data_IF_042268746942
#
_entry.id   IF_042268746942
#
_cell.length_a   1.000
_cell.length_b   1.000
_cell.length_c   1.000
_cell.angle_alpha   90.00
_cell.angle_beta   90.00
_cell.angle_gamma   90.00
#
_symmetry.space_group_name_H-M   'P 1'
#
loop_
_entity.id
_entity.type
_entity.pdbx_description
1 polymer ?
#
# COMPACT_ATOMS: atom_id res chain seq x y z
N UNK A 1 23.39 0.36 -25.44
CA UNK A 1 22.71 -0.48 -24.40
C UNK A 1 21.63 0.01 -24.67
N UNK A 2 20.46 0.04 -24.51
CA UNK A 2 18.90 0.46 -24.62
C UNK A 2 18.00 0.59 -23.04
N UNK A 3 19.11 -0.42 -22.49
CA UNK A 3 18.47 -0.32 -21.02
C UNK A 3 18.97 0.12 -19.48
N UNK A 4 19.83 1.01 -19.87
CA UNK A 4 20.80 1.68 -18.54
C UNK A 4 19.30 2.95 -18.76
N UNK A 5 19.30 2.98 -17.33
CA UNK A 5 18.37 4.16 -16.77
C UNK A 5 19.18 5.33 -16.47
N UNK A 6 18.61 6.57 -15.47
CA UNK A 6 19.05 7.18 -14.73
C UNK A 6 19.11 6.54 -12.98
N UNK A 7 18.41 5.75 -13.12
CA UNK A 7 18.30 4.48 -11.55
C UNK A 7 17.88 5.89 -10.29
N UNK A 8 17.14 7.14 -10.61
CA UNK A 8 16.97 8.17 -9.66
C UNK A 8 16.97 7.83 -8.23
N UNK A 9 15.75 6.17 -7.88
CA UNK A 9 15.70 5.68 -6.87
C UNK A 9 16.73 5.34 -6.16
N UNK A 10 17.62 4.90 -6.69
CA UNK A 10 18.68 3.93 -6.03
C UNK A 10 20.41 5.24 -5.59
N UNK A 11 20.18 6.38 -6.39
CA UNK A 11 20.98 7.64 -6.13
C UNK A 11 20.24 8.46 -4.80
N UNK A 12 19.15 8.37 -5.19
CA UNK A 12 18.06 9.13 -4.27
C UNK A 12 17.78 8.82 -2.91
N UNK A 13 17.99 7.98 -2.49
CA UNK A 13 17.51 6.88 -1.04
C UNK A 13 18.66 6.37 -0.59
N UNK A 14 18.74 7.55 0.84
CA UNK A 14 19.36 7.09 1.49
C UNK A 14 19.53 5.67 2.40
N UNK A 15 21.00 5.00 1.99
CA UNK A 15 21.15 3.46 2.43
C UNK A 15 21.62 3.17 4.04
N UNK A 16 20.93 2.32 4.41
CA UNK A 16 21.28 2.31 6.21
C UNK A 16 21.22 0.72 6.02
N UNK A 17 22.68 0.25 6.69
CA UNK A 17 23.11 -0.91 7.16
C UNK A 17 22.34 -1.86 8.02
N UNK A 18 21.30 -3.15 7.21
CA UNK A 18 20.61 -4.34 7.94
C UNK A 18 21.69 -5.40 8.24
N UNK A 19 22.19 -4.63 9.53
CA UNK A 19 23.13 -5.47 10.31
C UNK A 19 22.05 -7.14 10.98
N UNK A 20 22.85 -7.98 10.26
CA UNK A 20 21.79 -9.56 10.58
C UNK A 20 21.02 -9.73 9.60
N UNK A 21 20.95 -9.14 8.67
CA UNK A 21 19.68 -9.59 7.52
C UNK A 21 18.69 -8.98 7.49
N UNK A 22 18.14 -8.28 8.82
CA UNK A 22 17.09 -8.01 8.81
C UNK A 22 16.97 -6.69 9.26
N UNK A 23 15.62 -5.79 9.26
CA UNK A 23 15.91 -4.62 9.77
C UNK A 23 14.42 -3.89 10.01
N UNK A 24 14.45 -4.00 11.72
CA UNK A 24 13.14 -4.03 12.43
C UNK A 24 12.94 -2.70 12.42
N UNK A 25 11.42 -2.65 12.37
CA UNK A 25 10.66 -0.68 12.18
C UNK A 25 9.34 -1.67 13.58
N UNK A 26 9.51 -0.44 15.04
CA UNK A 26 8.81 -0.35 15.78
C UNK A 26 7.61 0.50 15.49
N UNK A 27 6.53 0.44 15.36
CA UNK A 27 5.38 1.16 15.58
C UNK A 27 4.18 1.31 16.65
N UNK A 28 3.68 2.78 16.89
CA UNK A 28 3.04 2.44 17.96
C UNK A 28 1.38 2.38 17.26
N UNK A 29 0.67 1.59 18.40
CA UNK A 29 -0.74 1.74 17.46
C UNK A 29 -1.71 2.87 18.11
N UNK A 30 -1.92 3.36 16.89
CA UNK A 30 -2.74 4.57 17.23
C UNK A 30 -4.39 4.61 16.20
N UNK A 31 -5.55 3.97 16.90
CA UNK A 31 -6.82 3.55 16.38
C UNK A 31 -7.76 4.48 17.27
N UNK A 32 -8.94 4.55 16.95
CA UNK A 32 -10.07 5.42 17.46
C UNK A 32 -11.78 4.52 17.36
N UNK A 33 -11.44 3.96 18.71
CA UNK A 33 -12.73 3.27 19.16
C UNK A 33 -13.86 4.64 18.95
N UNK A 34 -15.44 4.13 18.24
CA UNK A 34 -16.31 4.75 18.35
C UNK A 34 -16.96 6.00 17.36
N UNK A 35 -15.88 5.83 16.31
CA UNK A 35 -16.36 6.56 15.28
C UNK A 35 -17.36 5.95 13.93
N UNK A 36 -17.42 4.89 14.24
CA UNK A 36 -18.21 3.88 13.66
C UNK A 36 -17.79 3.14 12.00
N UNK A 37 -16.32 3.26 11.99
CA UNK A 37 -15.34 3.40 10.69
C UNK A 37 -14.35 2.11 11.07
N UNK A 38 -14.29 1.31 10.89
CA UNK A 38 -13.25 0.23 10.75
C UNK A 38 -11.96 0.48 10.71
N UNK A 39 -10.58 0.96 11.39
CA UNK A 39 -9.40 0.61 10.80
C UNK A 39 -8.70 -0.52 10.60
N UNK A 40 -7.43 -0.38 9.72
CA UNK A 40 -6.95 -1.58 9.27
C UNK A 40 -5.05 -1.42 9.65
N UNK A 41 -4.46 -2.58 9.46
CA UNK A 41 -3.41 -2.86 9.98
C UNK A 41 -2.81 -3.02 8.20
N UNK A 42 -1.71 -2.41 7.43
CA UNK A 42 -1.16 -3.19 6.47
C UNK A 42 0.24 -3.26 6.75
N UNK A 43 0.56 -4.57 6.15
CA UNK A 43 2.25 -4.96 6.74
C UNK A 43 2.15 -5.58 4.68
N UNK A 44 2.47 -4.34 4.00
CA UNK A 44 3.37 -4.48 2.55
C UNK A 44 1.98 -4.71 1.72
N UNK A 45 1.55 -5.47 1.13
CA UNK A 45 0.40 -5.85 0.51
C UNK A 45 -0.47 -6.37 1.15
N UNK A 46 -0.08 -6.92 2.18
CA UNK A 46 -1.13 -8.02 3.21
C UNK A 46 -1.98 -6.88 4.47
N UNK A 47 -3.36 -7.26 4.29
CA UNK A 47 -3.89 -5.77 4.85
C UNK A 47 -5.02 -6.85 5.89
N UNK A 48 -5.09 -6.68 6.93
CA UNK A 48 -5.73 -7.29 8.03
C UNK A 48 -7.00 -5.85 8.69
N UNK A 49 -7.78 -6.36 9.52
CA UNK A 49 -8.74 -5.29 10.56
C UNK A 49 -7.93 -5.38 11.64
N UNK A 50 -7.92 -4.43 12.64
CA UNK A 50 -7.46 -4.96 13.86
C UNK A 50 -9.00 -5.61 14.60
N UNK A 51 -8.72 -6.34 15.39
CA UNK A 51 -9.42 -7.05 15.92
C UNK A 51 -10.72 -6.22 17.04
N UNK A 52 -10.01 -5.20 17.69
CA UNK A 52 -11.07 -4.64 18.49
C UNK A 52 -11.76 -3.33 17.96
N UNK A 53 -11.44 -2.94 16.49
CA UNK A 53 -12.09 -2.36 15.49
C UNK A 53 -13.45 -3.43 14.87
N UNK A 54 -13.46 -4.26 14.91
CA UNK A 54 -14.75 -5.23 14.70
C UNK A 54 -16.08 -4.52 15.59
N UNK A 55 -15.61 -4.02 16.87
CA UNK A 55 -16.52 -3.46 17.96
C UNK A 55 -17.27 -2.40 16.48
N UNK A 56 -16.54 -1.77 15.93
CA UNK A 56 -17.35 -0.76 15.17
C UNK A 56 -19.03 -1.70 14.41
N UNK A 57 -18.77 -2.90 13.92
CA UNK A 57 -20.18 -3.32 13.31
C UNK A 57 -21.29 -3.53 14.62
N UNK A 58 -21.96 -3.26 14.21
CA UNK A 58 -23.35 -3.04 15.15
C UNK A 58 -23.77 -4.31 15.96
N UNK A 59 -23.74 -5.54 15.22
CA UNK A 59 -23.49 -6.64 16.60
C UNK A 59 -22.49 -6.69 17.17
N UNK A 60 -21.86 -6.37 17.10
CA UNK A 60 -20.26 -6.49 17.91
C UNK A 60 -20.07 -5.65 19.18
N UNK A 61 -20.84 -4.32 18.78
CA UNK A 61 -20.93 -3.33 19.97
C UNK A 61 -20.14 -3.63 21.09
N UNK A 62 -19.45 -3.12 22.15
CA UNK A 62 -19.22 -3.25 23.15
C UNK A 62 -19.13 -5.01 23.86
N UNK A 63 -18.35 -5.51 22.86
CA UNK A 63 -17.85 -6.89 22.85
C UNK A 63 -16.25 -6.38 23.26
N UNK A 64 -16.07 -7.47 24.45
CA UNK A 64 -14.45 -6.67 25.14
C UNK A 64 -13.57 -8.07 25.34
N UNK A 65 -13.66 -9.43 24.83
CA UNK A 65 -12.92 -10.98 24.35
C UNK A 65 -12.09 -10.54 23.56
N UNK A 66 -11.00 -9.81 23.69
CA UNK A 66 -10.01 -9.42 22.72
C UNK A 66 -9.53 -11.06 21.72
N UNK A 67 -9.40 -12.11 22.74
CA UNK A 67 -9.04 -13.66 22.30
C UNK A 67 -10.17 -14.25 21.18
N UNK A 68 -11.18 -13.93 21.34
CA UNK A 68 -12.39 -14.05 20.02
C UNK A 68 -12.28 -12.90 19.04
N UNK A 69 -12.17 -11.65 19.60
CA UNK A 69 -11.84 -10.93 18.24
C UNK A 69 -10.91 -11.15 17.37
N UNK A 70 -9.63 -11.52 18.09
CA UNK A 70 -8.43 -11.75 17.29
C UNK A 70 -8.92 -13.08 16.14
N UNK A 71 -9.39 -13.98 16.45
CA UNK A 71 -9.96 -14.91 15.95
C UNK A 71 -10.65 -14.42 14.79
N UNK A 72 -11.66 -13.82 14.90
CA UNK A 72 -12.95 -13.33 14.13
C UNK A 72 -11.90 -12.67 13.18
N UNK A 73 -11.13 -11.33 13.56
CA UNK A 73 -9.98 -10.69 12.39
C UNK A 73 -9.28 -11.51 11.73
N UNK A 74 -8.38 -12.86 12.41
CA UNK A 74 -7.83 -13.66 11.55
C UNK A 74 -8.87 -14.71 10.24
N UNK A 75 -9.99 -14.91 10.52
CA UNK A 75 -11.12 -14.85 9.32
C UNK A 75 -11.49 -14.36 8.14
N UNK A 76 -11.04 -12.97 8.22
CA UNK A 76 -11.09 -12.07 6.72
C UNK A 76 -10.24 -12.64 6.06
N UNK A 77 -10.62 -12.42 4.63
CA UNK A 77 -9.85 -12.82 3.64
C UNK A 77 -9.79 -11.48 2.62
N UNK A 78 -8.98 -10.81 2.07
CA UNK A 78 -8.53 -10.09 1.07
C UNK A 78 -9.12 -10.26 0.24
N UNK A 79 -9.57 -9.50 -0.53
CA UNK A 79 -9.56 -9.12 -2.52
C UNK A 79 -9.62 -8.10 -2.77
N UNK A 80 -8.64 -8.24 -3.97
CA UNK A 80 -8.12 -6.96 -4.79
C UNK A 80 -9.63 -6.48 -6.04
N UNK A 81 -9.94 -5.52 -5.96
CA UNK A 81 -11.33 -5.36 -7.14
C UNK A 81 -10.25 -4.00 -8.56
N UNK A 82 -10.91 -4.66 -9.14
CA UNK A 82 -11.01 -3.75 -10.29
C UNK A 82 -11.99 -2.34 -10.62
N UNK A 83 -11.72 -1.17 -10.99
CA UNK A 83 -13.01 -0.20 -11.23
C UNK A 83 -14.03 -0.72 -12.40
N UNK A 84 -15.46 -0.76 -11.78
CA UNK A 84 -16.76 -1.18 -12.59
C UNK A 84 -16.67 -2.93 -12.39
N UNK A 85 -15.75 -3.36 -11.32
CA UNK A 85 -16.22 -4.50 -10.81
C UNK A 85 -17.24 -4.92 -9.99
N UNK A 86 -18.17 -5.99 -9.96
CA UNK A 86 -19.63 -5.84 -9.29
C UNK A 86 -19.08 -6.83 -7.66
N UNK A 87 -19.21 -6.23 -7.20
CA UNK A 87 -18.52 -7.11 -5.69
C UNK A 87 -19.94 -7.96 -5.15
N UNK A 88 -21.38 -7.06 -4.90
CA UNK A 88 -22.73 -7.82 -4.64
C UNK A 88 -23.64 -7.80 -5.95
N UNK A 89 -24.28 -7.98 -5.60
CA UNK A 89 -25.81 -8.04 -6.48
C UNK A 89 -27.09 -8.38 -5.76
N UNK A 90 -27.87 -7.64 -6.38
CA UNK A 90 -29.38 -6.91 -5.61
C UNK A 90 -30.06 -8.34 -5.75
N UNK A 91 -30.89 -8.47 -4.57
CA UNK A 91 -31.49 -9.65 -4.62
C UNK A 91 -30.76 -11.22 -4.23
N UNK A 92 -29.52 -11.03 -4.38
CA UNK A 92 -28.87 -12.32 -3.69
C UNK A 92 -28.64 -12.49 -2.19
N UNK A 93 -29.00 -13.49 -1.86
CA UNK A 93 -28.53 -13.88 -0.09
C UNK A 93 -27.33 -12.92 0.20
N UNK A 94 -27.49 -12.55 1.34
CA UNK A 94 -25.99 -11.71 2.22
C UNK A 94 -25.45 -13.00 2.99
N UNK A 95 -24.58 -13.16 2.08
CA UNK A 95 -23.49 -14.73 2.13
C UNK A 95 -21.98 -14.36 2.71
N UNK A 96 -21.87 -12.93 3.24
CA UNK A 96 -20.71 -12.51 3.86
C UNK A 96 -20.93 -11.35 3.76
N UNK A 97 -19.56 -10.61 5.27
CA UNK A 97 -19.71 -9.14 5.60
C UNK A 97 -18.37 -8.92 4.36
N UNK A 98 -18.51 -7.76 4.55
CA UNK A 98 -17.76 -7.25 3.58
C UNK A 98 -16.78 -5.23 4.59
N UNK A 99 -15.73 -5.56 4.62
CA UNK A 99 -15.19 -4.36 5.01
C UNK A 99 -14.10 -3.45 3.91
N UNK A 100 -14.19 -2.22 4.08
CA UNK A 100 -13.67 -1.66 3.15
C UNK A 100 -12.55 -1.08 3.95
N UNK A 101 -11.41 -1.79 2.84
CA UNK A 101 -10.32 -1.12 2.97
C UNK A 101 -9.58 0.06 2.50
N UNK A 102 -9.74 0.13 1.69
CA UNK A 102 -9.24 1.18 0.35
C UNK A 102 -10.25 1.01 -0.71
N UNK A 103 -10.41 2.56 -0.78
CA UNK A 103 -11.25 2.59 -2.22
C UNK A 103 -12.35 3.08 -1.90
N UNK A 104 -12.97 3.65 -3.40
CA UNK A 104 -14.84 4.02 -3.49
C UNK A 104 -15.36 2.56 -3.90
N UNK A 105 -16.60 2.79 -3.41
CA UNK A 105 -18.11 1.82 -3.95
C UNK A 105 -18.92 2.61 -4.07
N UNK A 106 -19.90 2.44 -5.10
CA UNK A 106 -21.03 2.87 -5.51
C UNK A 106 -22.30 1.61 -4.80
N UNK A 107 -23.46 1.89 -3.96
CA UNK A 107 -24.35 1.25 -4.28
C UNK A 107 -25.42 1.83 -5.34
N UNK A 108 -25.90 0.40 -6.33
CA UNK A 108 -26.95 0.91 -6.94
C UNK A 108 -27.86 0.15 -7.36
N UNK A 109 -29.12 0.54 -7.60
CA UNK A 109 -30.54 0.13 -7.45
C UNK A 109 -31.15 0.36 -8.80
N UNK A 110 -31.73 -1.06 -9.12
CA UNK A 110 -32.67 -0.60 -10.27
C UNK A 110 -33.72 0.53 -10.54
N UNK A 111 -33.75 1.67 -11.13
CA UNK A 111 -34.58 2.37 -11.07
C UNK A 111 -35.69 2.01 -12.27
N UNK A 112 -36.85 3.01 -11.57
CA UNK A 112 -38.05 2.40 -12.29
C UNK A 112 -38.43 2.11 -13.78
N UNK A 113 -37.33 3.13 -14.46
CA UNK A 113 -37.16 3.40 -15.85
C UNK A 113 -36.13 2.66 -16.37
N UNK A 114 -35.08 1.96 -15.83
CA UNK A 114 -34.33 0.81 -16.54
C UNK A 114 -33.00 1.43 -16.16
N UNK A 115 -32.93 2.69 -15.63
CA UNK A 115 -31.69 3.78 -15.45
C UNK A 115 -31.46 3.09 -14.15
N UNK A 116 -29.58 2.59 -14.26
CA UNK A 116 -29.18 2.27 -12.69
C UNK A 116 -29.15 4.11 -11.73
N UNK A 117 -29.87 3.77 -10.56
CA UNK A 117 -29.83 4.74 -9.53
C UNK A 117 -29.00 4.46 -8.42
N UNK A 118 -27.91 5.64 -8.02
CA UNK A 118 -26.63 5.30 -7.68
C UNK A 118 -27.54 5.79 -6.10
N UNK A 119 -27.43 5.19 -5.24
CA UNK A 119 -28.25 5.20 -4.06
C UNK A 119 -27.27 5.29 -2.74
N UNK A 120 -25.99 5.65 -2.86
CA UNK A 120 -24.99 5.96 -1.90
C UNK A 120 -23.71 5.47 -2.18
N UNK A 121 -22.44 6.00 -1.56
CA UNK A 121 -21.25 5.61 -1.85
C UNK A 121 -20.51 5.19 -0.39
N UNK A 122 -19.59 3.93 -0.80
CA UNK A 122 -19.12 3.54 0.53
C UNK A 122 -17.47 3.84 0.24
N UNK A 123 -16.88 3.63 1.50
CA UNK A 123 -15.63 4.65 1.38
C UNK A 123 -14.49 3.76 2.68
N UNK A 124 -13.08 3.69 2.38
CA UNK A 124 -12.52 3.67 3.39
C UNK A 124 -12.75 3.57 4.71
N UNK A 125 -13.03 2.78 5.60
CA UNK A 125 -13.61 1.96 6.89
C UNK A 125 -14.72 1.88 6.97
N UNK A 126 -15.45 2.23 5.79
CA UNK A 126 -17.03 1.61 5.76
C UNK A 126 -16.79 -0.42 5.82
N UNK A 127 -18.30 -0.41 5.91
CA UNK A 127 -18.72 -2.07 6.00
C UNK A 127 -20.11 -2.07 5.26
N UNK A 128 -20.54 -3.30 5.28
CA UNK A 128 -21.39 -3.42 4.85
C UNK A 128 -21.91 -5.12 4.87
N UNK A 129 -23.47 -5.97 5.03
CA UNK A 129 -23.30 -6.67 5.23
C UNK A 129 -23.37 -7.99 6.41
N UNK A 130 -22.78 -6.30 7.80
CA UNK A 130 -23.52 -7.20 9.06
C UNK A 130 -24.26 -7.61 9.55
N UNK A 131 -25.35 -7.33 8.94
CA UNK A 131 -26.59 -8.48 9.21
C UNK A 131 -26.58 -10.06 9.14
N UNK A 132 -25.64 -10.47 8.13
CA UNK A 132 -25.02 -11.67 7.89
C UNK A 132 -24.54 -12.04 9.36
N UNK A 133 -24.22 -11.59 10.33
CA UNK A 133 -23.63 -12.13 11.53
C UNK A 133 -25.06 -11.85 12.41
N UNK A 134 -26.21 -11.89 12.33
CA UNK A 134 -27.16 -12.00 12.66
C UNK A 134 -27.92 -13.12 12.78
N UNK A 135 -27.37 -14.30 11.71
CA UNK A 135 -27.87 -15.69 11.54
C UNK A 135 -29.39 -15.77 11.37
N UNK A 136 -30.04 -15.09 10.60
CA UNK A 136 -31.24 -15.09 10.91
C UNK A 136 -32.38 -16.33 10.59
N UNK A 137 -33.19 -16.75 10.57
CA UNK A 137 -33.83 -17.93 9.96
C UNK A 137 -33.93 -18.07 8.36
N UNK A 138 -34.25 -16.81 7.87
CA UNK A 138 -34.07 -16.45 6.41
C UNK A 138 -33.02 -15.55 6.42
N UNK A 139 -31.92 -15.75 5.27
CA UNK A 139 -30.83 -14.91 4.81
C UNK A 139 -31.19 -13.80 4.22
N UNK A 140 -31.05 -12.23 4.78
CA UNK A 140 -31.34 -11.28 4.15
C UNK A 140 -30.87 -11.44 3.21
N UNK A 141 -31.97 -10.42 1.93
CA UNK A 141 -30.86 -10.18 0.70
C UNK A 141 -30.59 -8.88 0.97
N UNK A 142 -29.33 -8.87 -0.25
CA UNK A 142 -28.67 -7.30 -0.51
C UNK A 142 -30.06 -6.36 -1.45
N UNK A 143 -29.80 -5.61 -0.71
CA UNK A 143 -30.50 -4.29 -1.08
C UNK A 143 -30.13 -3.50 -2.22
N UNK A 144 -29.06 -3.79 -3.29
CA UNK A 144 -28.75 -3.07 -3.86
C UNK A 144 -27.51 -3.53 -4.35
N UNK A 145 -27.30 -3.32 -5.48
CA UNK A 145 -25.62 -4.00 -6.21
C UNK A 145 -24.77 -3.02 -5.76
N UNK A 146 -23.78 -3.81 -5.43
CA UNK A 146 -22.32 -2.58 -5.02
C UNK A 146 -21.31 -3.16 -6.23
N UNK A 147 -20.30 -1.64 -6.93
CA UNK A 147 -19.66 -1.81 -7.72
C UNK A 147 -18.67 -1.03 -7.17
N UNK A 148 -17.27 -1.43 -7.52
CA UNK A 148 -16.03 -0.83 -7.45
C UNK A 148 -16.20 0.59 -8.90
N UNK A 149 -15.92 1.85 -7.68
CA UNK A 149 -15.84 2.88 -8.77
C UNK A 149 -14.05 3.09 -8.60
N UNK A 150 -13.67 3.01 -8.04
CA UNK A 150 -12.13 2.97 -8.21
C UNK A 150 -11.05 1.84 -7.72
N UNK A 151 -10.06 1.27 -7.76
CA UNK A 151 -9.16 0.26 -7.56
C UNK A 151 -9.78 -0.10 -5.66
N UNK A 152 -10.32 -1.02 -5.15
CA UNK A 152 -10.62 -1.74 -4.16
C UNK A 152 -9.62 -2.15 -3.66
N UNK A 153 -9.45 -2.39 -2.41
CA UNK A 153 -9.09 -3.49 -1.51
C UNK A 153 -10.09 -3.28 -0.30
N UNK A 154 -10.78 -4.93 -0.32
CA UNK A 154 -11.61 -5.34 0.88
C UNK A 154 -11.52 -6.24 1.31
N UNK A 155 -11.83 -6.64 2.67
CA UNK A 155 -11.71 -8.21 3.33
C UNK A 155 -12.96 -8.70 3.68
N UNK A 156 -12.87 -9.96 3.17
CA UNK A 156 -14.42 -9.97 3.70
C UNK A 156 -14.35 -11.61 4.27
N UNK A 157 -15.23 -11.61 4.65
CA UNK A 157 -15.63 -13.26 6.04
C UNK A 157 -17.02 -13.57 5.37
N UNK A 158 -16.79 -14.93 4.86
CA UNK A 158 -18.64 -15.80 4.77
C UNK A 158 -18.52 -16.69 6.27
N UNK A 159 -20.18 -16.49 5.83
CA UNK A 159 -21.20 -16.72 7.28
C UNK A 159 -20.32 -18.08 7.53
N UNK A 160 -20.06 -19.13 6.82
CA UNK A 160 -19.52 -20.04 6.95
C UNK A 160 -18.58 -20.04 8.17
N UNK A 161 -17.56 -19.02 7.58
CA UNK A 161 -16.38 -18.96 8.57
C UNK A 161 -16.49 -17.84 9.97
N UNK A 162 -17.70 -17.18 9.80
CA UNK A 162 -17.99 -16.95 11.06
C UNK A 162 -19.02 -17.52 12.00
N UNK A 163 -19.62 -18.98 11.41
CA UNK A 163 -20.44 -19.47 12.51
C UNK A 163 -19.62 -20.70 13.01
N UNK A 164 -17.98 -20.84 11.81
CA UNK A 164 -17.36 -21.72 13.02
C UNK A 164 -16.51 -21.17 14.03
N UNK A 165 -16.01 -19.69 13.95
CA UNK A 165 -15.80 -18.98 14.86
C UNK A 165 -16.76 -18.93 15.76
N UNK A 166 -18.15 -18.96 15.57
CA UNK A 166 -19.00 -18.69 16.86
C UNK A 166 -19.25 -19.83 17.52
N UNK A 167 -19.21 -21.20 16.61
CA UNK A 167 -19.52 -22.24 17.17
C UNK A 167 -17.87 -22.83 18.33
N UNK A 168 -16.92 -22.14 18.32
CA UNK A 168 -15.81 -21.90 19.08
C UNK A 168 -15.79 -21.21 20.58
N UNK A 169 -16.66 -20.06 20.35
CA UNK A 169 -16.50 -18.82 21.51
C UNK A 169 -18.01 -18.51 22.05
N UNK A 170 -18.08 -19.77 23.73
CA UNK A 170 -19.28 -19.16 23.82
C UNK A 170 -19.54 -17.78 24.38
N UNK A 171 -18.57 -17.44 24.30
CA UNK A 171 -18.88 -15.28 24.56
C UNK A 171 -19.29 -14.81 23.65
N UNK A 172 -18.83 -14.87 22.51
CA UNK A 172 -19.72 -14.54 21.64
C UNK A 172 -20.92 -14.62 20.95
N UNK A 173 -21.34 -16.00 21.25
CA UNK A 173 -22.48 -16.75 21.13
C UNK A 173 -23.41 -15.95 22.16
N UNK A 174 -22.97 -15.61 23.62
CA UNK A 174 -24.10 -15.07 24.53
C UNK A 174 -24.19 -13.35 24.03
N UNK A 175 -23.13 -13.31 23.62
CA UNK A 175 -22.97 -11.53 23.27
C UNK A 175 -24.28 -11.21 21.96
N UNK A 176 -23.99 -11.85 20.96
CA UNK A 176 -25.09 -11.98 19.52
C UNK A 176 -26.51 -12.04 20.36
N UNK A 177 -26.70 -13.31 20.82
CA UNK A 177 -28.13 -13.52 21.70
C UNK A 177 -28.35 -12.43 22.28
N UNK A 178 -27.67 -11.91 23.33
CA UNK A 178 -28.33 -10.69 23.93
C UNK A 178 -28.24 -9.45 22.86
N UNK A 179 -27.57 -9.30 21.79
CA UNK A 179 -28.01 -8.04 20.79
C UNK A 179 -29.03 -8.13 19.91
N UNK A 180 -29.60 -9.91 19.22
CA UNK A 180 -30.86 -9.92 19.17
C UNK A 180 -31.98 -10.09 19.96
N UNK A 181 -31.84 -10.00 21.04
CA UNK A 181 -32.93 -10.25 22.12
C UNK A 181 -32.95 -8.67 22.94
N UNK A 182 -32.09 -7.66 22.25
CA UNK A 182 -32.15 -6.16 22.83
C UNK A 182 -33.62 -5.40 21.90
N UNK A 183 -34.29 -4.76 22.16
CA UNK A 183 -35.49 -4.38 20.84
C UNK A 183 -34.64 -2.78 20.01
N UNK A 184 -34.36 -2.65 18.91
CA UNK A 184 -34.17 -2.00 18.40
C UNK A 184 -34.26 -0.46 18.76
N UNK A 185 -33.50 -0.14 19.38
CA UNK A 185 -33.58 1.48 19.92
C UNK A 185 -34.19 2.12 18.75
N UNK A 186 -35.65 2.69 18.74
CA UNK A 186 -36.27 3.80 18.18
C UNK A 186 -35.56 4.79 18.01
N UNK A 187 -34.85 5.26 16.82
CA UNK A 187 -34.35 6.39 16.38
C UNK A 187 -35.46 7.06 16.07
N UNK A 188 -35.48 8.52 16.26
CA UNK A 188 -36.55 9.75 15.96
C UNK A 188 -35.91 10.09 14.58
N UNK A 189 -37.21 10.74 14.04
CA UNK A 189 -36.71 11.40 12.23
C UNK A 189 -35.45 11.98 12.26
N UNK A 190 -34.88 12.36 13.23
CA UNK A 190 -33.41 12.94 12.91
C UNK A 190 -32.07 12.19 13.46
N UNK A 191 -32.41 10.82 13.33
CA UNK A 191 -31.19 9.66 13.30
C UNK A 191 -30.40 9.79 14.59
N UNK A 192 -30.85 10.50 16.01
CA UNK A 192 -30.49 11.01 16.81
C UNK A 192 -30.56 9.95 17.77
N UNK A 193 -29.03 9.38 18.56
CA UNK A 193 -29.82 7.90 19.57
C UNK A 193 -30.21 9.19 21.13
N UNK A 194 -30.58 8.56 21.83
CA UNK A 194 -31.29 9.43 22.96
C UNK A 194 -29.80 9.65 24.09
N UNK A 195 -29.50 10.85 24.38
CA UNK A 195 -28.10 10.91 24.90
C UNK A 195 -28.64 10.85 26.37
N UNK A 196 -28.56 9.66 26.85
CA UNK A 196 -28.78 9.84 28.40
C UNK A 196 -27.65 10.80 29.55
N UNK A 197 -28.15 11.97 29.38
CA UNK A 197 -27.00 12.80 30.32
C UNK A 197 -27.70 12.58 31.72
N UNK A 198 -26.47 11.87 32.18
CA UNK A 198 -25.75 11.84 33.52
C UNK A 198 -24.74 13.38 33.79
N UNK A 199 -25.23 14.02 34.21
CA UNK A 199 -24.60 15.16 34.48
C UNK A 199 -24.61 14.72 36.65
N UNK A 200 -23.06 14.30 36.63
CA UNK A 200 -22.38 13.98 38.22
C UNK A 200 -21.31 14.21 38.21
N UNK A 201 -21.00 15.47 38.21
CA UNK A 201 -19.75 16.10 38.94
C UNK A 201 -19.19 16.03 40.21
N UNK A 202 -18.77 14.93 40.52
CA UNK A 202 -17.70 14.35 41.66
C UNK A 202 -17.14 13.32 41.83
N UNK A 203 -15.66 13.47 41.26
CA UNK A 203 -14.02 12.75 41.63
C UNK A 203 -13.30 13.43 40.66
N UNK A 204 -11.75 12.84 41.79
CA UNK A 204 -10.33 13.45 40.76
C UNK A 204 -10.05 12.94 40.35
N UNK A 205 -9.90 13.42 38.92
CA UNK A 205 -9.60 12.63 37.60
C UNK A 205 -8.35 12.03 37.77
N UNK A 206 -8.73 11.02 37.53
CA UNK A 206 -7.49 9.83 37.32
C UNK A 206 -6.67 10.44 36.00
N UNK A 207 -5.53 10.73 36.12
CA UNK A 207 -4.89 10.93 35.28
C UNK A 207 -4.49 10.17 34.14
N UNK A 208 -4.99 9.72 32.80
CA UNK A 208 -4.96 8.52 31.79
C UNK A 208 -3.65 7.98 32.32
N UNK A 209 -3.31 6.88 33.08
CA UNK A 209 -1.91 6.19 32.31
C UNK A 209 -1.32 6.09 31.11
N UNK A 210 -0.23 7.01 31.11
CA UNK A 210 -0.19 7.02 29.19
C UNK A 210 0.47 5.50 29.51
N UNK A 211 0.41 4.20 29.36
CA UNK A 211 1.34 3.04 28.66
C UNK A 211 1.08 3.33 26.83
N UNK A 212 1.88 3.41 26.87
CA UNK A 212 2.63 3.52 25.08
C UNK A 212 2.71 2.07 24.69
N UNK A 213 1.39 1.33 23.75
CA UNK A 213 0.78 -0.13 23.39
C UNK A 213 1.61 0.13 21.98
N UNK A 214 2.71 -0.42 22.19
CA UNK A 214 3.41 -0.69 21.10
C UNK A 214 2.98 -2.18 20.15
N UNK A 215 3.31 -2.20 19.06
CA UNK A 215 2.59 -3.06 18.32
C UNK A 215 2.88 -4.84 18.39
N UNK A 216 2.49 -4.87 19.18
CA UNK A 216 2.95 -6.86 19.54
C UNK A 216 3.77 -7.19 18.31
N UNK A 217 3.43 -7.49 16.95
CA UNK A 217 4.36 -7.79 16.29
C UNK A 217 4.77 -6.88 15.28
N UNK A 218 5.61 -6.15 15.82
CA UNK A 218 6.44 -4.91 14.70
C UNK A 218 6.87 -5.53 13.68
N UNK A 219 7.13 -4.82 11.94
CA UNK A 219 7.43 -5.36 10.83
C UNK A 219 9.16 -5.40 10.68
N UNK A 220 9.44 -6.91 10.32
CA UNK A 220 10.62 -6.90 9.99
C UNK A 220 11.35 -6.98 8.51
N UNK A 221 11.91 -6.08 7.84
CA UNK A 221 12.45 -6.14 6.79
C UNK A 221 13.23 -6.84 6.37
N UNK A 222 13.33 -8.16 5.93
CA UNK A 222 14.33 -9.08 5.62
C UNK A 222 14.75 -8.62 4.05
N UNK A 223 16.40 -8.63 3.84
CA UNK A 223 16.66 -8.42 2.97
C UNK A 223 16.92 -9.23 1.63
N UNK A 224 15.86 -8.82 0.47
CA UNK A 224 16.11 -9.35 -0.75
C UNK A 224 17.27 -10.00 -1.18
N UNK A 225 17.17 -10.91 -2.43
CA UNK A 225 18.81 -11.12 -2.82
C UNK A 225 17.96 -11.15 -4.10
N UNK A 226 18.96 -10.13 -5.20
CA UNK A 226 19.17 -10.38 -6.84
C UNK A 226 20.37 -10.84 -7.25
N UNK A 227 20.36 -12.31 -8.03
CA UNK A 227 22.03 -13.01 -8.32
C UNK A 227 21.67 -13.44 -9.77
N UNK A 228 22.64 -13.30 -10.22
CA UNK A 228 23.08 -13.47 -11.60
C UNK A 228 24.37 -14.32 -11.85
N UNK A 229 24.87 -15.21 -12.76
CA UNK A 229 26.18 -15.71 -13.50
C UNK A 229 26.44 -15.32 -14.39
N UNK A 230 27.29 -14.33 -14.44
CA UNK A 230 28.09 -14.07 -15.42
C UNK A 230 29.24 -15.55 -15.78
N UNK A 231 29.25 -15.51 -17.07
CA UNK A 231 30.16 -16.47 -18.07
C UNK A 231 30.56 -15.95 -18.78
N UNK A 232 32.09 -16.06 -18.69
CA UNK A 232 32.62 -15.58 -19.73
C UNK A 232 33.67 -17.21 -20.28
N UNK A 233 34.35 -16.69 -21.85
CA UNK A 233 34.86 -18.10 -22.19
C UNK A 233 36.35 -17.53 -21.92
N UNK A 234 36.84 -17.96 -21.43
CA UNK A 234 38.93 -17.90 -21.45
C UNK A 234 39.41 -17.46 -22.13
N UNK A 235 38.97 -18.03 -23.34
CA UNK A 235 39.81 -17.50 -24.75
C UNK A 235 39.34 -15.35 -25.21
N UNK A 236 37.81 -15.43 -24.41
CA UNK A 236 37.52 -14.26 -24.39
C UNK A 236 38.55 -12.63 -23.52
N UNK A 237 38.45 -13.59 -22.62
CA UNK A 237 39.13 -13.03 -21.47
C UNK A 237 41.11 -13.02 -21.73
N UNK A 238 41.45 -14.25 -22.57
CA UNK A 238 43.11 -13.84 -22.66
C UNK A 238 43.21 -13.23 -23.93
N UNK A 239 42.21 -13.44 -25.01
CA UNK A 239 42.66 -12.84 -26.20
C UNK A 239 42.14 -11.81 -27.22
N UNK A 240 41.01 -11.08 -26.05
CA UNK A 240 40.04 -9.56 -26.76
C UNK A 240 40.17 -8.41 -25.62
N UNK A 241 40.99 -8.76 -24.75
CA UNK A 241 41.37 -8.17 -23.63
C UNK A 241 41.84 -6.58 -24.19
N UNK A 242 42.25 -6.51 -25.60
CA UNK A 242 42.86 -4.68 -25.65
C UNK A 242 42.15 -4.44 -26.80
N UNK A 243 41.83 -3.05 -26.29
CA UNK A 243 41.95 -1.58 -25.79
C UNK A 243 40.59 -1.93 -24.35
N UNK A 244 40.47 -3.05 -24.04
CA UNK A 244 39.35 -3.14 -23.20
C UNK A 244 39.59 -4.03 -22.48
N UNK A 245 39.70 -4.46 -21.09
CA UNK A 245 39.25 -5.61 -20.18
C UNK A 245 37.92 -6.20 -20.33
N UNK A 246 37.96 -7.16 -21.33
CA UNK A 246 36.21 -7.67 -22.10
C UNK A 246 35.64 -8.35 -20.33
N UNK A 247 36.47 -8.86 -19.47
CA UNK A 247 35.50 -9.25 -18.01
C UNK A 247 34.84 -8.03 -17.24
N UNK A 248 36.24 -7.48 -17.02
CA UNK A 248 35.47 -5.96 -16.26
C UNK A 248 34.42 -5.57 -17.57
N UNK A 249 34.49 -4.98 -18.50
CA UNK A 249 33.03 -4.77 -19.00
C UNK A 249 31.99 -5.99 -19.28
N UNK A 250 32.20 -7.25 -19.14
CA UNK A 250 30.57 -7.52 -19.26
C UNK A 250 30.13 -8.04 -17.65
N UNK A 251 31.41 -7.71 -16.43
CA UNK A 251 31.14 -7.28 -15.19
C UNK A 251 29.90 -6.29 -14.75
N UNK A 252 30.98 -5.24 -15.45
CA UNK A 252 30.03 -4.04 -15.84
C UNK A 252 28.54 -3.98 -15.70
N UNK A 253 28.20 -4.38 -17.14
CA UNK A 253 27.06 -4.93 -17.91
C UNK A 253 25.91 -5.17 -16.89
N UNK A 254 26.45 -6.47 -16.53
CA UNK A 254 25.69 -7.56 -15.92
C UNK A 254 25.17 -6.62 -14.19
N UNK A 255 26.63 -5.73 -13.73
CA UNK A 255 26.06 -5.37 -12.42
C UNK A 255 24.75 -4.47 -13.27
N UNK A 256 24.98 -3.28 -13.79
CA UNK A 256 24.16 -2.46 -14.25
C UNK A 256 22.87 -3.14 -14.81
N UNK A 257 22.95 -4.54 -15.36
CA UNK A 257 21.12 -5.00 -15.39
C UNK A 257 20.83 -5.42 -13.32
N UNK A 258 21.66 -5.98 -12.75
CA UNK A 258 21.67 -6.24 -11.68
C UNK A 258 20.69 -5.21 -10.49
N UNK A 259 21.15 -3.75 -11.36
CA UNK A 259 21.38 -2.51 -10.39
C UNK A 259 19.32 -1.99 -11.50
N UNK A 260 19.16 -2.54 -12.45
CA UNK A 260 17.98 -2.48 -12.92
C UNK A 260 16.99 -3.31 -12.37
N UNK A 261 17.80 -4.27 -12.02
CA UNK A 261 16.39 -5.69 -11.17
C UNK A 261 16.24 -5.27 -10.14
N UNK A 262 16.98 -4.56 -9.56
CA UNK A 262 17.24 -3.79 -7.88
C UNK A 262 16.03 -2.89 -7.90
N UNK A 263 15.99 -1.89 -8.98
CA UNK A 263 15.26 -0.68 -8.71
C UNK A 263 13.83 -1.54 -9.13
N UNK A 264 13.42 -2.01 -9.81
CA UNK A 264 12.34 -2.47 -10.18
C UNK A 264 11.85 -3.33 -9.07
N UNK A 265 12.59 -4.19 -8.00
CA UNK A 265 12.23 -4.71 -7.03
C UNK A 265 11.94 -3.66 -6.01
N UNK A 266 12.56 -2.60 -5.71
CA UNK A 266 11.83 -1.73 -4.77
C UNK A 266 10.79 -0.68 -4.86
N UNK A 267 10.57 -0.98 -6.20
CA UNK A 267 9.36 -0.36 -6.09
C UNK A 267 8.37 -1.01 -6.40
N UNK A 268 8.06 -2.28 -7.23
CA UNK A 268 7.14 -3.26 -7.08
C UNK A 268 7.40 -4.70 -6.40
N UNK A 269 7.94 -4.63 -5.53
CA UNK A 269 7.91 -6.00 -5.04
C UNK A 269 6.41 -5.78 -4.14
N UNK A 270 5.78 -7.19 -3.81
CA UNK A 270 4.31 -7.22 -3.04
C UNK A 270 5.18 -7.19 -1.20
N UNK A 271 6.63 -7.59 -1.08
CA UNK A 271 6.98 -7.52 0.65
C UNK A 271 7.18 -6.82 1.17
N UNK A 272 8.08 -5.81 0.05
CA UNK A 272 9.21 -4.63 0.40
C UNK A 272 8.60 -2.97 -0.50
N UNK A 273 8.23 -3.37 -1.28
CA UNK A 273 8.04 -1.98 -2.79
C UNK A 273 7.46 -0.85 -2.55
N UNK A 274 7.30 0.14 -2.84
CA UNK A 274 7.42 1.70 -2.41
C UNK A 274 5.74 1.40 -2.75
N UNK A 275 5.01 0.82 -4.04
CA UNK A 275 3.90 0.91 -4.21
C UNK A 275 3.05 0.06 -3.66
N UNK A 276 3.55 -0.76 -2.99
CA UNK A 276 2.40 -1.83 -1.85
C UNK A 276 2.78 -1.37 -0.66
N UNK A 277 3.71 -0.86 -0.19
CA UNK A 277 3.78 -0.11 1.05
C UNK A 277 3.83 0.52 1.65
N UNK A 278 2.76 1.59 0.69
CA UNK A 278 2.13 2.85 0.97
C UNK A 278 1.17 2.29 1.67
N UNK A 279 0.80 3.21 2.97
CA UNK A 279 -0.33 3.49 3.62
C UNK A 279 -1.54 3.67 2.91
N UNK A 280 -2.90 3.19 3.21
CA UNK A 280 -3.92 3.15 2.86
C UNK A 280 -4.50 4.24 3.27
N UNK A 281 -4.39 5.35 3.97
CA UNK A 281 -4.86 6.46 4.05
C UNK A 281 -3.67 7.47 3.56
N UNK A 282 -2.39 7.12 3.13
CA UNK A 282 -1.66 8.33 2.22
C UNK A 282 -1.93 8.08 0.39
N UNK A 283 -2.77 7.07 0.49
CA UNK A 283 -3.28 6.76 -1.04
C UNK A 283 -4.24 7.46 -1.56
N UNK A 284 -3.76 8.30 -2.49
CA UNK A 284 -5.21 9.48 -3.13
C UNK A 284 -5.28 8.75 -4.83
N UNK A 285 -6.63 9.21 -5.01
CA UNK A 285 -6.87 9.04 -6.51
C UNK A 285 -6.82 10.20 -7.49
N UNK A 286 -6.68 11.09 -8.37
CA UNK A 286 -6.98 12.02 -9.15
C UNK A 286 -8.24 12.18 -9.27
N UNK A 287 -8.63 13.53 -9.29
CA UNK A 287 -9.87 14.09 -9.05
C UNK A 287 -10.39 13.92 -10.37
N UNK A 288 -9.96 13.57 -11.33
CA UNK A 288 -10.52 14.15 -12.85
C UNK A 288 -9.67 13.02 -14.19
N UNK A 289 -9.16 11.94 -13.21
CA UNK A 289 -8.24 11.30 -14.19
C UNK A 289 -6.69 11.95 -14.20
N UNK A 290 -6.55 12.75 -14.89
CA UNK A 290 -5.12 13.08 -15.36
C UNK A 290 -4.69 13.55 -13.98
N UNK A 291 -3.52 13.96 -13.60
CA UNK A 291 -2.30 14.63 -12.73
C UNK A 291 -2.37 15.52 -12.82
N UNK A 292 -3.55 16.32 -12.17
CA UNK A 292 -3.48 18.09 -11.98
C UNK A 292 -2.62 18.44 -10.99
N UNK A 293 -2.08 20.26 -10.80
CA UNK A 293 -1.67 20.54 -9.97
C UNK A 293 -1.99 20.12 -8.77
N UNK A 294 -3.64 20.59 -8.68
CA UNK A 294 -4.29 20.32 -6.92
C UNK A 294 -3.99 18.94 -6.80
N UNK A 295 -3.77 17.64 -7.26
CA UNK A 295 -3.72 16.70 -7.05
C UNK A 295 -2.05 16.53 -6.76
N UNK A 296 -1.36 16.83 -7.01
CA UNK A 296 0.63 17.30 -6.31
C UNK A 296 0.51 17.94 -5.23
N UNK A 297 -0.94 18.84 -5.53
CA UNK A 297 -0.54 19.94 -3.73
C UNK A 297 -1.49 19.05 -2.88
N UNK A 298 -2.35 17.97 -2.98
CA UNK A 298 -2.78 17.11 -1.86
C UNK A 298 -1.84 15.54 -1.72
N UNK A 299 -0.82 15.47 -2.48
CA UNK A 299 0.37 14.79 -2.41
C UNK A 299 1.29 15.42 -1.11
N UNK A 300 1.62 17.01 -1.10
CA UNK A 300 2.12 17.89 -0.33
C UNK A 300 1.47 17.97 0.49
N UNK A 301 0.48 17.76 0.56
CA UNK A 301 -0.28 17.87 2.58
C UNK A 301 -0.68 16.76 2.92
N UNK A 302 -0.30 16.02 1.85
CA UNK A 302 -0.20 14.04 2.77
C UNK A 302 1.40 14.19 3.08
N UNK A 303 2.29 14.49 2.78
CA UNK A 303 3.51 14.45 2.83
C UNK A 303 4.01 15.53 3.32
N UNK A 304 3.46 16.29 4.09
CA UNK A 304 3.77 18.23 4.04
C UNK A 304 5.32 17.83 5.25
N UNK A 305 5.66 16.87 5.80
CA UNK A 305 6.66 17.27 6.88
C UNK A 305 8.26 17.05 5.98
N UNK A 306 8.86 17.92 5.39
CA UNK A 306 10.34 17.61 5.19
C UNK A 306 10.34 16.93 3.79
N UNK A 307 9.25 16.77 2.42
CA UNK A 307 9.22 15.83 1.47
C UNK A 307 10.12 15.93 0.70
N UNK A 308 10.97 15.36 0.34
CA UNK A 308 12.15 15.01 -0.57
C UNK A 308 12.41 15.03 -2.58
N UNK A 309 11.51 13.83 -2.54
CA UNK A 309 10.85 14.33 -3.85
C UNK A 309 9.94 13.36 -4.35
N UNK A 310 9.28 13.60 -5.57
CA UNK A 310 8.69 12.78 -6.50
C UNK A 310 9.02 12.07 -7.50
N UNK A 311 8.42 10.44 -7.52
CA UNK A 311 8.86 9.75 -7.99
C UNK A 311 7.83 9.13 -9.51
N UNK A 312 7.60 8.83 -10.26
CA UNK A 312 6.58 9.12 -11.51
C UNK A 312 7.40 8.40 -12.65
N UNK A 313 6.11 7.99 -13.07
CA UNK A 313 6.43 7.27 -14.47
C UNK A 313 6.49 8.79 -16.14
N UNK A 314 7.50 8.44 -16.68
CA UNK A 314 7.91 9.67 -17.46
C UNK A 314 6.28 10.05 -18.52
N UNK A 315 5.91 9.20 -18.34
CA UNK A 315 4.66 9.00 -19.31
C UNK A 315 3.89 10.23 -18.33
N UNK A 316 3.63 10.02 -17.09
CA UNK A 316 2.50 10.36 -16.30
C UNK A 316 3.63 11.96 -15.56
N UNK A 317 4.74 12.18 -15.45
CA UNK A 317 5.52 13.24 -15.78
C UNK A 317 4.96 14.25 -17.10
N UNK A 318 4.74 13.63 -18.06
CA UNK A 318 4.57 14.27 -19.26
C UNK A 318 3.01 14.66 -19.24
N UNK A 319 2.38 13.95 -18.64
CA UNK A 319 0.98 14.38 -18.28
C UNK A 319 0.32 15.19 -17.46
N UNK A 320 1.21 15.64 -16.13
CA UNK A 320 1.27 16.45 -15.51
C UNK A 320 1.51 18.08 -16.06
N UNK A 321 2.87 17.96 -16.83
CA UNK A 321 2.89 18.64 -17.64
C UNK A 321 2.09 19.45 -18.73
N UNK A 322 1.41 18.58 -19.01
CA UNK A 322 0.25 19.10 -20.00
C UNK A 322 -0.94 20.35 -19.39
N UNK A 323 -1.59 19.40 -18.08
CA UNK A 323 -2.45 19.96 -17.17
C UNK A 323 -1.69 21.18 -16.61
N UNK A 324 -0.41 21.48 -16.34
CA UNK A 324 0.11 22.36 -15.96
C UNK A 324 -0.09 23.44 -17.33
N UNK A 325 0.76 23.12 -18.41
CA UNK A 325 0.37 24.03 -19.37
C UNK A 325 -0.82 24.47 -19.90
N UNK A 326 -1.83 23.91 -19.79
CA UNK A 326 -3.58 23.98 -20.23
C UNK A 326 -3.88 25.12 -19.41
N UNK A 327 -3.32 25.09 -18.03
CA UNK A 327 -3.93 25.99 -16.73
C UNK A 327 -2.44 27.24 -16.54
N UNK A 328 -1.77 27.56 -17.82
CA UNK A 328 -0.91 28.56 -17.93
C UNK A 328 0.03 28.74 -16.95
N UNK A 329 0.24 27.03 -16.04
CA UNK A 329 1.51 27.11 -15.04
C UNK A 329 2.74 26.19 -15.35
N UNK A 330 3.69 26.83 -14.78
CA UNK A 330 4.98 25.98 -15.73
C UNK A 330 5.53 26.14 -14.47
N UNK A 331 5.78 24.11 -13.96
CA UNK A 331 7.06 23.82 -13.02
C UNK A 331 8.19 24.35 -13.30
N UNK A 332 8.58 24.58 -12.24
CA UNK A 332 10.44 25.34 -11.68
C UNK A 332 10.86 24.27 -12.38
N UNK A 333 12.69 24.17 -12.47
CA UNK A 333 13.21 23.41 -12.02
C UNK A 333 14.40 23.26 -11.23
N UNK A 334 14.92 22.49 -10.75
CA UNK A 334 15.76 22.48 -9.53
C UNK A 334 16.84 21.81 -9.82
N UNK A 335 18.47 21.75 -9.60
CA UNK A 335 19.31 21.53 -9.38
C UNK A 335 19.88 20.07 -8.98
N UNK A 336 19.53 19.22 -9.16
CA UNK A 336 20.35 18.11 -8.82
C UNK A 336 21.50 17.04 -9.25
N UNK A 337 22.41 16.74 -8.26
CA UNK A 337 23.70 16.44 -9.14
C UNK A 337 23.85 16.95 -10.31
N UNK A 338 24.21 17.88 -10.59
CA UNK A 338 24.37 19.17 -12.00
C UNK A 338 23.40 18.46 -13.16
N UNK A 339 22.43 18.14 -12.82
CA UNK A 339 21.46 17.91 -13.63
C UNK A 339 19.95 19.08 -13.30
N UNK A 340 19.73 19.11 -14.63
CA UNK A 340 18.14 19.90 -14.16
C UNK A 340 16.73 19.60 -14.20
N UNK A 341 16.20 19.15 -13.27
CA UNK A 341 14.76 18.17 -13.18
C UNK A 341 13.50 19.28 -13.12
N UNK A 342 12.51 18.58 -13.41
CA UNK A 342 11.47 19.25 -13.15
C UNK A 342 11.07 19.56 -11.53
N UNK A 343 10.58 20.24 -11.23
CA UNK A 343 10.24 19.83 -9.87
C UNK A 343 8.50 21.11 -9.61
N UNK A 344 8.04 20.54 -8.93
CA UNK A 344 6.89 21.46 -7.85
C UNK A 344 6.80 21.88 -6.59
N UNK A 345 6.42 22.85 -6.54
CA UNK A 345 6.86 24.12 -5.17
C UNK A 345 7.79 23.87 -4.72
N UNK A 346 8.93 23.28 -5.28
CA UNK A 346 10.64 22.78 -5.03
C UNK A 346 10.68 21.81 -4.40
N UNK A 347 10.16 20.74 -4.68
CA UNK A 347 10.52 19.49 -4.64
C UNK A 347 10.42 18.50 -6.32
N UNK A 348 11.60 18.01 -6.15
CA UNK A 348 11.89 17.70 -7.73
C UNK A 348 10.95 16.63 -8.06
N UNK A 349 10.81 16.06 -9.40
CA UNK A 349 10.48 15.07 -10.04
C UNK A 349 11.52 14.25 -10.61
N UNK A 350 11.48 13.01 -10.23
CA UNK A 350 12.18 12.31 -10.79
C UNK A 350 11.29 11.05 -11.90
N UNK A 351 12.01 11.06 -13.13
CA UNK A 351 11.60 9.61 -13.67
C UNK A 351 11.79 8.73 -13.11
N UNK A 352 11.29 7.52 -13.30
CA UNK A 352 11.16 6.03 -13.14
C UNK A 352 10.12 5.37 -13.89
N UNK A 353 11.07 4.48 -14.85
CA UNK A 353 9.97 3.72 -16.09
C UNK A 353 9.91 2.31 -15.41
N UNK A 354 10.48 2.52 -14.10
CA UNK A 354 9.78 0.94 -12.89
C UNK A 354 8.40 1.17 -12.70
N UNK A 355 7.49 2.07 -12.45
CA UNK A 355 6.67 2.36 -12.25
C UNK A 355 5.53 1.82 -13.06
N UNK A 356 4.58 0.75 -12.80
CA UNK A 356 4.09 0.08 -14.05
C UNK A 356 2.76 1.19 -14.66
N UNK A 357 2.76 0.99 -15.90
CA UNK A 357 1.19 1.14 -16.57
C UNK A 357 0.49 0.37 -16.66
N UNK A 358 -0.95 0.57 -16.54
CA UNK A 358 -1.44 -0.38 -16.35
C UNK A 358 -2.40 -0.24 -18.13
N UNK A 359 -3.08 -1.70 -18.65
CA UNK A 359 -3.48 -1.59 -19.71
C UNK A 359 -4.61 -0.79 -20.00
N UNK A 360 -5.20 0.33 -18.89
CA UNK A 360 -6.15 1.47 -19.08
C UNK A 360 -5.69 2.61 -19.36
N UNK A 361 -4.11 2.78 -19.14
CA UNK A 361 -2.99 3.77 -19.49
C UNK A 361 -3.06 4.68 -18.39
N UNK A 362 -3.68 4.16 -17.28
CA UNK A 362 -2.97 4.51 -16.13
C UNK A 362 -1.64 4.19 -15.13
N UNK A 363 -1.08 4.68 -14.30
CA UNK A 363 0.28 5.03 -13.67
C UNK A 363 -0.51 5.59 -12.12
N UNK A 364 0.53 5.84 -11.72
CA UNK A 364 1.03 6.57 -9.88
C UNK A 364 2.20 7.10 -9.78
N UNK A 365 1.99 7.97 -8.78
CA UNK A 365 3.11 8.81 -8.79
C UNK A 365 3.23 8.90 -7.12
N UNK A 366 4.45 8.95 -6.89
CA UNK A 366 4.79 8.92 -5.63
C UNK A 366 5.21 10.14 -5.07
N UNK A 367 5.23 10.15 -3.57
CA UNK A 367 6.16 11.54 -3.11
C UNK A 367 6.48 10.85 -1.84
N UNK A 368 7.57 11.50 -1.54
CA UNK A 368 8.30 10.95 -0.38
C UNK A 368 9.31 11.80 0.93
N UNK A 369 9.16 11.36 2.09
CA UNK A 369 10.04 12.40 2.41
C UNK A 369 11.55 10.62 2.90
N UNK A 370 12.31 11.24 3.24
CA UNK A 370 13.65 9.90 2.62
C UNK A 370 14.42 10.26 4.48
N UNK A 371 15.12 8.95 4.58
CA UNK A 371 16.03 9.18 5.83
C UNK A 371 15.67 9.23 6.83
N UNK A 372 16.72 8.08 8.01
CA UNK A 372 16.25 7.75 9.50
C UNK A 372 16.11 8.66 9.84
N UNK A 373 16.95 9.55 9.99
CA UNK A 373 16.63 10.73 11.18
C UNK A 373 15.67 11.40 11.19
N UNK A 374 14.80 11.85 9.51
CA UNK A 374 13.48 11.91 9.65
C UNK A 374 12.44 11.56 9.59
N UNK A 375 12.65 10.32 9.80
CA UNK A 375 11.58 8.85 9.45
C UNK A 375 10.86 9.02 8.56
N UNK A 376 12.02 8.90 7.57
CA UNK A 376 11.42 8.57 5.93
C UNK A 376 11.38 7.34 5.40
N UNK A 377 11.29 7.25 4.03
CA UNK A 377 12.08 6.04 3.21
C UNK A 377 13.70 5.45 3.17
N UNK A 378 13.98 4.55 3.24
CA UNK A 378 15.21 3.92 3.71
C UNK A 378 15.23 2.93 2.81
N UNK A 379 16.85 3.21 1.71
CA UNK A 379 17.18 1.84 1.22
C UNK A 379 17.87 0.55 2.38
N UNK A 380 17.54 -0.31 2.30
CA UNK A 380 18.41 -1.54 3.52
C UNK A 380 19.92 -2.11 2.26
N UNK A 381 20.54 -1.99 2.94
CA UNK A 381 21.62 -3.50 2.24
C UNK A 381 22.33 -3.51 3.22
N UNK A 382 23.28 -4.61 3.20
CA UNK A 382 24.50 -5.11 4.13
C UNK A 382 25.55 -5.00 3.06
N UNK A 383 26.61 -4.16 4.09
CA UNK A 383 28.39 -4.05 3.76
C UNK A 383 29.05 -5.42 4.41
N UNK A 384 30.40 -5.30 4.15
CA UNK A 384 30.99 -6.58 4.62
C UNK A 384 30.99 -7.80 4.19
N UNK A 385 30.63 -7.80 2.96
CA UNK A 385 30.13 -9.07 2.20
C UNK A 385 31.90 -10.07 1.76
N UNK A 386 31.61 -11.25 2.02
CA UNK A 386 32.85 -11.73 1.36
C UNK A 386 32.60 -11.37 -0.16
N UNK A 387 33.54 -10.92 -0.61
CA UNK A 387 34.22 -10.97 -2.39
C UNK A 387 33.44 -9.49 -2.69
N UNK A 388 32.71 -8.46 -1.47
CA UNK A 388 32.37 -7.17 -2.05
C UNK A 388 33.60 -6.88 -3.10
N UNK A 389 32.31 -6.25 -4.09
CA UNK A 389 33.28 -5.54 -4.90
C UNK A 389 32.60 -3.50 -5.02
N UNK A 390 31.04 -3.53 -4.24
CA UNK A 390 30.73 -2.57 -4.01
C UNK A 390 29.77 -2.30 -2.71
N UNK A 391 29.37 -1.75 -2.08
CA UNK A 391 28.43 -1.56 -0.98
C UNK A 391 27.17 -2.53 -1.28
N UNK A 392 27.03 -3.52 -1.01
CA UNK A 392 25.87 -4.23 -0.83
C UNK A 392 25.82 -5.11 -2.12
N UNK A 393 26.81 -5.01 -2.94
CA UNK A 393 26.94 -5.84 -3.87
C UNK A 393 28.62 -7.02 -3.95
N UNK A 394 28.67 -7.93 -4.01
CA UNK A 394 29.61 -9.16 -4.02
C UNK A 394 29.56 -9.76 -5.62
N UNK A 395 30.89 -10.11 -5.84
CA UNK A 395 31.19 -10.66 -7.38
C UNK A 395 31.99 -11.90 -6.76
N UNK A 396 31.73 -12.89 -6.78
CA UNK A 396 32.50 -14.32 -6.13
C UNK A 396 32.39 -15.45 -7.50
N UNK A 397 33.89 -15.74 -7.69
CA UNK A 397 34.25 -16.52 -8.81
C UNK A 397 33.84 -17.87 -8.20
N UNK A 398 33.37 -18.85 -9.18
CA UNK A 398 32.81 -20.25 -9.25
C UNK A 398 33.79 -20.95 -9.64
N UNK A 399 34.84 -20.69 -10.22
CA UNK A 399 35.59 -21.66 -11.06
C UNK A 399 35.52 -21.53 -12.59
N UNK A 400 36.25 -22.54 -13.14
CA UNK A 400 35.99 -22.50 -14.97
C UNK A 400 35.21 -23.98 -15.28
N UNK A 401 34.18 -24.26 -15.94
CA UNK A 401 33.91 -25.50 -16.53
C UNK A 401 34.53 -26.26 -17.25
N UNK A 402 34.31 -27.38 -17.69
CA UNK A 402 34.79 -28.35 -18.76
C UNK A 402 35.05 -27.31 -20.46
N UNK A 403 33.81 -26.52 -20.37
CA UNK A 403 33.65 -26.09 -21.46
C UNK A 403 34.38 -24.85 -21.69
N UNK A 404 35.32 -24.18 -20.85
CA UNK A 404 36.06 -23.47 -20.13
C UNK A 404 35.92 -22.15 -20.49
N UNK A 405 34.67 -22.01 -19.72
CA UNK A 405 33.79 -20.74 -18.92
C UNK A 405 34.04 -20.79 -17.61
N UNK A 406 34.78 -19.39 -17.87
CA UNK A 406 34.66 -18.40 -16.29
C UNK A 406 33.25 -18.24 -15.77
N UNK A 407 33.39 -18.62 -14.08
CA UNK A 407 31.99 -18.46 -13.77
C UNK A 407 32.05 -17.53 -12.65
N UNK A 408 31.66 -16.18 -12.53
CA UNK A 408 31.47 -15.31 -11.33
C UNK A 408 29.76 -15.55 -10.88
N UNK A 409 29.33 -15.19 -9.79
CA UNK A 409 28.57 -15.18 -8.89
C UNK A 409 28.35 -13.88 -8.83
N UNK A 410 27.60 -12.75 -9.18
CA UNK A 410 26.84 -11.26 -8.60
C UNK A 410 25.68 -11.91 -7.88
N UNK A 411 26.50 -11.10 -6.84
CA UNK A 411 24.81 -10.86 -6.32
C UNK A 411 24.96 -9.51 -5.21
N UNK A 412 23.27 -8.89 -5.34
CA UNK A 412 23.05 -7.83 -4.56
C UNK A 412 22.26 -8.46 -3.33
N UNK A 413 22.63 -7.67 -2.36
CA UNK A 413 21.49 -7.77 -0.98
C UNK A 413 20.78 -6.47 -0.58
N UNK A 414 19.72 -6.10 -0.91
CA UNK A 414 18.95 -5.32 -1.01
C UNK A 414 17.26 -5.08 0.10
N UNK A 415 16.27 -4.22 0.60
CA UNK A 415 15.61 -3.77 0.92
C UNK A 415 14.98 -2.54 1.00
N UNK A 416 13.40 -1.74 0.97
CA UNK A 416 13.09 -0.87 1.24
C UNK A 416 12.11 -0.76 2.53
N UNK A 417 12.28 0.50 3.43
CA UNK A 417 11.81 0.70 4.50
C UNK A 417 11.19 1.64 4.46
N UNK A 418 9.55 1.78 4.49
CA UNK A 418 8.84 2.61 5.24
C UNK A 418 8.50 3.53 6.87
N UNK A 419 9.81 3.92 7.20
CA UNK A 419 9.80 3.82 8.89
C UNK A 419 8.25 4.52 9.15
N UNK A 420 7.66 5.40 8.58
CA UNK A 420 5.98 5.91 9.65
C UNK A 420 5.28 5.90 7.91
N UNK A 421 3.68 5.64 8.19
CA UNK A 421 2.93 5.66 7.25
C UNK A 421 3.19 7.21 6.33
N UNK A 422 2.85 8.24 6.56
CA UNK A 422 3.55 9.59 6.65
C UNK A 422 4.72 9.89 5.71
N UNK A 423 5.33 8.97 5.64
CA UNK A 423 6.68 9.47 4.85
C UNK A 423 6.85 8.98 3.68
N UNK A 424 5.55 8.07 3.06
CA UNK A 424 5.35 7.46 1.51
C UNK A 424 3.70 7.81 1.67
N UNK A 425 3.44 8.51 0.70
CA UNK A 425 2.21 9.10 -0.60
C UNK A 425 1.85 8.73 -1.41
N UNK A 426 1.25 7.80 -2.21
CA UNK A 426 0.42 7.91 -3.55
C UNK A 426 -0.62 8.09 -4.41
N UNK A 427 -0.12 8.86 -5.40
CA UNK A 427 -1.42 8.92 -6.47
C UNK A 427 -1.73 8.16 -7.04
N UNK A 428 -2.88 7.00 -7.06
CA UNK A 428 -3.58 5.94 -7.78
C UNK A 428 -3.81 6.56 -9.11
N UNK A 429 -3.86 5.42 -10.03
CA UNK A 429 -4.98 5.89 -11.38
C UNK A 429 -4.83 6.99 -12.01
N UNK A 430 -3.72 7.66 -12.30
CA UNK A 430 -2.94 8.87 -12.83
C UNK A 430 -3.13 8.52 -14.33
N UNK A 431 -3.99 9.00 -15.26
CA UNK A 431 -4.35 9.26 -16.43
C UNK A 431 -3.09 9.72 -17.35
N UNK A 432 -2.82 9.05 -18.23
CA UNK A 432 -1.04 9.12 -18.99
C UNK A 432 -1.67 9.80 -20.20
N UNK A 433 -2.66 9.37 -20.65
CA UNK A 433 -3.16 9.46 -21.99
C UNK A 433 -4.51 9.95 -22.51
N UNK A 434 -4.68 11.30 -22.37
CA UNK A 434 -5.81 11.56 -23.55
C UNK A 434 -6.03 10.91 -24.86
N UNK A 435 -7.11 10.28 -25.17
CA UNK A 435 -7.55 10.48 -26.31
C UNK A 435 -7.85 11.81 -26.87
N UNK A 436 -7.63 11.82 -27.98
CA UNK A 436 -7.40 12.89 -28.80
C UNK A 436 -9.00 12.90 -29.09
N UNK A 437 -9.65 13.53 -27.82
CA UNK A 437 -11.43 13.72 -28.70
C UNK A 437 -10.71 15.36 -29.83
N UNK A 438 -10.67 15.23 -30.78
CA UNK A 438 -10.94 16.21 -31.58
C UNK A 438 -12.61 16.44 -31.45
#
# INVERSE_FOLDING_TARGET
>A
MQGITSRWLLRMLPWVEAKGGAYRVNRRLTYTLGDGRVTFVSTGADVRVIPRELCELPPLRGYDDDLALDALAGRFVQHEYEPGEVIVEEGRPVDKVVLVAHGKLSRVTAGEYGTEAVHGTLADGDFFGDQALLGEEEAPEWDSTVKAVTSCTLLTMSVGDFQETLGQSPTLQAHLEEYRNTPARAHNQHGEAAIDLSAGHAGEPTLPGTFVDYEASPREYELSVAQTVLRVHTRVADLYNHPMDQVEQQLRLTIEALRERQENEMVNNREFGLLHNSALSQRIHTRGGPPTPDDMDELLALVWKEPAFFLAHPKAISAFGRECSTRGVYPDHVDVLGQRVPAWRGVPIFPCDKIPVSARRTSSILLMRTGESAQGVVGLHQTGLPDEYQPGLSVRFMGIDEKALIKYLVSAYYSTAVLVPDALAMLESVEIAHGAGA
#
